data_IF_854331662393
#
_entry.id   IF_854331662393
#
_cell.length_a   1.000
_cell.length_b   1.000
_cell.length_c   1.000
_cell.angle_alpha   90.00
_cell.angle_beta   90.00
_cell.angle_gamma   90.00
#
_symmetry.space_group_name_H-M   'P 1'
#
loop_
_entity.id
_entity.type
_entity.pdbx_description
1 polymer ?
#
# COMPACT_ATOMS: atom_id res chain seq x y z
N UNK A 1 20.37 -30.84 1.50
CA UNK A 1 19.10 -30.17 2.60
C UNK A 1 19.29 -28.64 2.62
N UNK A 2 19.84 -27.75 1.66
CA UNK A 2 19.70 -26.40 1.14
C UNK A 2 18.74 -25.95 0.64
N UNK A 3 17.88 -26.90 0.22
CA UNK A 3 16.67 -26.32 -1.01
C UNK A 3 15.38 -25.72 -0.06
N UNK A 4 15.04 -26.25 0.88
CA UNK A 4 13.88 -25.62 2.08
C UNK A 4 13.95 -24.77 2.64
N UNK A 5 15.26 -23.83 2.89
CA UNK A 5 15.38 -22.94 3.68
C UNK A 5 15.00 -21.70 2.69
N UNK A 6 14.84 -21.45 1.48
CA UNK A 6 15.08 -20.80 0.57
C UNK A 6 13.30 -20.63 0.40
N UNK A 7 12.58 -21.55 0.29
CA UNK A 7 10.79 -21.78 0.38
C UNK A 7 10.45 -20.75 1.25
N UNK A 8 10.74 -20.69 2.72
CA UNK A 8 10.49 -20.45 3.58
C UNK A 8 10.33 -18.57 3.69
N UNK A 9 11.65 -18.43 2.66
CA UNK A 9 11.10 -16.96 2.23
C UNK A 9 10.23 -16.37 1.50
N UNK A 10 9.41 -17.28 0.69
CA UNK A 10 8.43 -16.94 -0.53
C UNK A 10 6.95 -17.11 -0.13
N UNK A 11 6.95 -16.84 0.87
CA UNK A 11 5.60 -16.50 1.53
C UNK A 11 5.57 -16.23 2.80
N UNK A 12 5.77 -14.66 3.17
CA UNK A 12 5.49 -13.29 3.93
C UNK A 12 4.25 -12.84 3.78
N UNK A 13 3.27 -12.83 4.96
CA UNK A 13 1.82 -12.38 4.47
C UNK A 13 2.10 -11.13 4.04
N UNK A 14 2.74 -10.14 4.74
CA UNK A 14 3.55 -8.82 4.08
C UNK A 14 3.88 -9.07 2.65
N UNK A 15 4.69 -9.64 2.54
CA UNK A 15 5.23 -10.19 0.68
C UNK A 15 3.74 -10.26 0.06
N UNK A 16 2.70 -10.88 0.54
CA UNK A 16 1.45 -11.14 -0.15
C UNK A 16 0.55 -10.33 0.16
N UNK A 17 0.68 -9.39 1.24
CA UNK A 17 0.03 -8.51 0.73
C UNK A 17 0.14 -7.36 0.10
N UNK A 18 1.62 -7.01 -0.07
CA UNK A 18 2.24 -6.22 -0.91
C UNK A 18 1.81 -6.51 -2.32
N UNK A 19 1.82 -8.04 -2.68
CA UNK A 19 1.72 -8.54 -4.37
C UNK A 19 0.06 -8.21 -4.75
N UNK A 20 -0.94 -8.36 -3.44
CA UNK A 20 -2.39 -8.37 -3.42
C UNK A 20 -2.44 -6.91 -3.75
N UNK A 21 -2.26 -5.86 -3.28
CA UNK A 21 -2.01 -4.49 -3.00
C UNK A 21 -1.62 -3.78 -4.20
N UNK A 22 -0.58 -4.54 -4.76
CA UNK A 22 -0.05 -3.92 -6.22
C UNK A 22 -1.02 -4.23 -7.86
N UNK A 23 -1.10 -5.60 -7.24
CA UNK A 23 -2.57 -6.24 -8.30
C UNK A 23 -3.84 -5.19 -8.42
N UNK A 24 -4.18 -4.69 -7.41
CA UNK A 24 -5.56 -3.75 -7.08
C UNK A 24 -4.77 -2.44 -7.53
N UNK A 25 -3.73 -1.59 -7.13
CA UNK A 25 -3.22 -0.32 -7.97
C UNK A 25 -3.47 -0.32 -9.87
N UNK A 26 -4.38 -0.06 -10.39
CA UNK A 26 -4.64 -0.66 -11.70
C UNK A 26 -4.24 1.12 -11.71
N UNK A 27 -4.34 1.35 -13.55
CA UNK A 27 -4.40 2.66 -14.24
C UNK A 27 -5.28 3.54 -13.51
N UNK A 28 -5.63 4.48 -13.33
CA UNK A 28 -6.76 5.17 -13.21
C UNK A 28 -7.06 5.87 -13.97
N UNK A 29 -8.75 5.82 -14.56
CA UNK A 29 -9.53 6.51 -15.54
C UNK A 29 -9.11 8.13 -15.38
N UNK A 30 -8.71 8.68 -16.62
CA UNK A 30 -9.29 9.93 -17.21
C UNK A 30 -10.56 10.47 -18.12
N UNK A 31 -11.37 11.19 -17.61
CA UNK A 31 -12.65 11.37 -18.18
C UNK A 31 -12.59 12.83 -18.48
N UNK A 32 -12.69 12.84 -19.54
CA UNK A 32 -12.79 14.79 -20.72
C UNK A 32 -13.98 15.09 -19.47
N UNK A 33 -13.72 16.48 -19.08
CA UNK A 33 -15.55 16.95 -18.88
C UNK A 33 -15.32 18.11 -19.30
N UNK A 34 -16.71 18.14 -19.92
CA UNK A 34 -17.56 19.43 -20.76
C UNK A 34 -17.79 20.56 -19.93
N UNK A 35 -16.38 21.41 -21.04
CA UNK A 35 -16.40 22.72 -20.65
C UNK A 35 -16.21 23.21 -22.13
N UNK A 36 -16.84 24.49 -22.49
CA UNK A 36 -16.52 25.13 -23.53
C UNK A 36 -15.01 25.97 -23.57
N UNK A 37 -14.55 25.75 -24.57
CA UNK A 37 -13.27 26.59 -24.96
C UNK A 37 -11.91 26.07 -24.18
N UNK A 38 -12.10 24.96 -23.09
CA UNK A 38 -10.90 24.45 -22.56
C UNK A 38 -10.92 22.69 -22.84
N UNK A 39 -9.67 22.08 -22.86
CA UNK A 39 -9.51 20.70 -22.91
C UNK A 39 -9.01 20.61 -21.35
N UNK A 40 -10.55 20.12 -20.55
CA UNK A 40 -10.24 19.55 -19.32
C UNK A 40 -10.58 18.05 -18.83
N UNK A 41 -9.69 17.54 -18.15
CA UNK A 41 -9.59 15.98 -18.17
C UNK A 41 -9.69 15.57 -16.10
N UNK A 42 -10.91 14.94 -15.87
CA UNK A 42 -10.84 14.47 -14.52
C UNK A 42 -10.23 13.37 -14.28
N UNK A 43 -8.88 13.04 -13.34
CA UNK A 43 -8.03 12.02 -13.30
C UNK A 43 -8.82 11.10 -11.63
N UNK A 44 -9.66 9.97 -11.93
CA UNK A 44 -10.49 9.49 -10.86
C UNK A 44 -9.44 8.13 -10.20
N UNK A 45 -8.96 8.94 -8.91
CA UNK A 45 -8.40 8.54 -7.85
C UNK A 45 -8.96 7.55 -7.31
N UNK A 46 -10.69 7.63 -7.03
CA UNK A 46 -11.26 6.92 -6.41
C UNK A 46 -11.40 5.42 -6.40
N UNK A 47 -11.20 5.46 -7.88
CA UNK A 47 -11.40 3.95 -7.91
C UNK A 47 -10.02 3.17 -7.78
N UNK A 48 -8.92 3.21 -6.64
CA UNK A 48 -8.01 2.79 -5.81
C UNK A 48 -9.03 1.94 -4.97
N UNK A 49 -8.59 1.02 -4.32
CA UNK A 49 -8.85 0.09 -3.30
C UNK A 49 -9.37 0.84 -1.92
N UNK A 50 -9.05 1.82 -1.55
CA UNK A 50 -9.40 2.70 0.04
C UNK A 50 -10.13 3.84 -0.83
N UNK A 51 -10.42 3.97 -1.88
CA UNK A 51 -10.99 5.19 -2.76
C UNK A 51 -10.07 6.49 -2.54
N UNK A 52 -8.87 6.62 -2.64
CA UNK A 52 -8.02 7.78 -2.52
C UNK A 52 -6.54 7.48 -3.49
N UNK A 53 -6.06 8.80 -3.70
CA UNK A 53 -4.63 8.69 -4.29
C UNK A 53 -3.73 8.03 -3.54
N UNK A 54 -4.05 7.89 -2.26
CA UNK A 54 -2.86 7.61 -1.25
C UNK A 54 -2.70 6.08 -1.17
N UNK A 55 -3.46 5.49 -1.85
CA UNK A 55 -2.94 3.76 -1.54
C UNK A 55 -1.73 3.63 -2.65
N UNK A 56 -1.48 4.51 -3.83
CA UNK A 56 -0.43 4.47 -4.50
C UNK A 56 0.80 4.88 -3.53
N UNK A 57 0.87 6.09 -3.00
CA UNK A 57 1.99 5.97 -1.59
C UNK A 57 2.37 5.37 -0.62
N UNK A 58 1.13 4.83 -0.17
CA UNK A 58 1.53 3.41 0.78
C UNK A 58 1.96 2.67 0.33
N UNK A 59 1.39 1.82 -0.58
CA UNK A 59 2.13 0.41 -1.41
C UNK A 59 3.59 0.83 -1.60
N UNK A 60 4.04 1.97 -2.13
CA UNK A 60 5.36 2.65 -2.70
C UNK A 60 6.30 2.73 -1.21
N UNK A 61 5.81 3.36 -0.30
CA UNK A 61 6.61 3.29 1.01
C UNK A 61 6.92 1.91 1.52
N UNK A 62 5.64 0.94 1.85
CA UNK A 62 5.58 0.14 2.38
C UNK A 62 6.84 -0.78 1.45
N UNK A 63 6.61 -1.36 0.55
CA UNK A 63 7.45 -2.07 -0.13
C UNK A 63 8.98 -1.45 -0.32
N UNK A 64 9.10 -0.16 -0.11
CA UNK A 64 10.78 0.07 0.08
C UNK A 64 11.27 -0.29 1.19
N UNK A 65 10.13 0.49 2.16
CA UNK A 65 10.79 -0.54 3.76
C UNK A 65 10.87 -1.54 4.13
N UNK A 66 10.25 -2.37 3.30
CA UNK A 66 10.36 -4.23 3.37
C UNK A 66 11.70 -4.42 2.37
N UNK A 67 11.85 -3.95 1.18
CA UNK A 67 12.54 -4.19 0.37
C UNK A 67 14.34 -3.89 1.27
N UNK A 68 13.99 -2.61 2.26
CA UNK A 68 15.32 -2.30 2.69
C UNK A 68 15.62 -3.27 4.21
N UNK A 69 14.04 -4.10 4.73
CA UNK A 69 14.57 -5.07 5.43
C UNK A 69 13.99 -4.13 7.05
N UNK A 70 13.69 -3.03 6.55
CA UNK A 70 13.27 -1.69 8.01
C UNK A 70 11.67 -2.64 8.42
N UNK A 71 10.88 -2.86 7.81
CA UNK A 71 9.68 -3.63 8.27
C UNK A 71 9.46 -5.22 8.01
N UNK A 72 9.27 -5.88 9.03
CA UNK A 72 8.56 -7.29 8.99
C UNK A 72 7.11 -7.38 9.39
N UNK A 73 6.77 -8.44 9.55
CA UNK A 73 5.18 -9.01 10.18
C UNK A 73 5.48 -8.45 11.27
N UNK A 74 6.05 -8.82 12.10
CA UNK A 74 5.89 -7.89 13.65
C UNK A 74 5.80 -6.68 13.45
N UNK A 75 6.18 -6.00 12.61
CA UNK A 75 6.06 -4.58 12.46
C UNK A 75 5.29 -3.69 12.40
N UNK A 76 4.65 -3.06 13.91
CA UNK A 76 3.42 -2.14 13.90
C UNK A 76 4.26 -0.78 12.87
N UNK A 77 3.15 -0.50 12.09
CA UNK A 77 3.90 0.38 11.23
C UNK A 77 2.58 1.87 11.74
N UNK A 78 3.02 2.77 11.80
CA UNK A 78 2.28 4.00 12.54
C UNK A 78 2.17 5.07 11.51
N UNK A 79 1.33 5.58 11.36
CA UNK A 79 1.14 6.57 10.22
C UNK A 79 -0.07 7.43 10.58
N UNK A 80 0.42 9.07 10.76
CA UNK A 80 -0.08 10.03 11.32
C UNK A 80 -1.18 10.77 10.14
N UNK A 81 -2.01 10.04 9.61
CA UNK A 81 -3.57 10.87 8.84
C UNK A 81 -4.95 10.59 9.15
N UNK A 82 -5.43 11.44 8.11
CA UNK A 82 -6.86 11.89 8.22
C UNK A 82 -7.46 10.37 8.39
N UNK A 83 -6.97 9.07 7.90
CA UNK A 83 -7.48 8.06 8.26
C UNK A 83 -7.76 7.04 6.85
N UNK A 84 -7.38 7.65 5.57
CA UNK A 84 -7.55 6.54 4.28
C UNK A 84 -5.82 6.00 4.12
N UNK A 85 -5.04 6.97 4.64
CA UNK A 85 -3.50 6.09 4.63
C UNK A 85 -3.75 4.82 5.21
N UNK A 86 -4.21 4.67 6.35
CA UNK A 86 -4.32 3.34 7.65
C UNK A 86 -5.58 2.79 7.12
N UNK A 87 -6.55 3.09 6.64
CA UNK A 87 -7.62 2.16 5.63
C UNK A 87 -7.10 1.08 4.82
N UNK A 88 -5.58 1.46 4.57
CA UNK A 88 -5.45 0.25 3.45
C UNK A 88 -4.53 -0.67 3.84
N UNK A 89 -4.47 -0.34 5.48
CA UNK A 89 -4.21 -2.00 6.09
C UNK A 89 -5.09 -2.10 7.14
N UNK A 90 -5.94 -3.56 6.42
CA UNK A 90 -6.83 -4.00 6.82
C UNK A 90 -6.02 -5.26 7.78
N UNK A 91 -5.93 -5.04 8.50
CA UNK A 91 -4.83 -5.62 9.61
C UNK A 91 -3.89 -5.19 10.52
N UNK A 92 -4.64 -5.01 12.02
CA UNK A 92 -4.06 -5.25 13.13
C UNK A 92 -3.70 -3.20 13.93
N UNK A 93 -4.58 -3.33 15.15
CA UNK A 93 -4.94 -2.14 15.83
C UNK A 93 -4.27 -0.48 15.74
N UNK A 94 -5.15 0.39 15.55
CA UNK A 94 -4.54 1.03 15.83
C UNK A 94 -4.12 1.29 17.28
N UNK A 95 -2.93 1.35 17.96
CA UNK A 95 -2.70 2.11 19.13
C UNK A 95 -1.15 2.34 19.30
N UNK A 96 -1.44 3.57 19.87
CA UNK A 96 0.53 4.49 19.79
C UNK A 96 1.26 3.18 20.99
N UNK A 97 2.22 2.73 20.85
CA UNK A 97 3.47 2.16 20.64
C UNK A 97 3.86 1.36 20.24
N UNK A 98 5.44 1.86 19.98
CA UNK A 98 6.46 0.89 18.92
C UNK A 98 6.71 -0.18 19.95
N UNK A 99 7.31 -1.18 18.74
CA UNK A 99 8.11 -2.10 19.07
C UNK A 99 8.37 -2.11 17.65
N UNK A 100 9.61 -1.27 17.47
CA UNK A 100 10.89 -1.73 15.91
C UNK A 100 11.69 -3.20 16.28
N UNK A 101 11.43 -4.33 15.48
CA UNK A 101 12.09 -5.37 15.25
C UNK A 101 13.43 -5.07 14.77
N UNK A 102 14.40 -5.33 16.46
CA UNK A 102 15.99 -5.33 16.15
C UNK A 102 16.41 -6.61 15.60
#
# INVERSE_FOLDING_TARGET
>A
MRSALLDQISTSRLSTGLELLRNTLRPTPHVQLAMKEMDLFAKLEYVNPVGSIKDRSAYWILKRAAERGEICEETTVIESSSGNFAAAHHGERCTSSLSLCQ
#
